data_IF_740011598034
#
_entry.id   IF_740011598034
#
_cell.length_a   1.000
_cell.length_b   1.000
_cell.length_c   1.000
_cell.angle_alpha   90.00
_cell.angle_beta   90.00
_cell.angle_gamma   90.00
#
_symmetry.space_group_name_H-M   'P 1'
#
loop_
_entity.id
_entity.type
_entity.pdbx_description
1 polymer ?
#
# COMPACT_ATOMS: atom_id res chain seq x y z
N UNK A 1 16.95 -26.96 -19.40
CA UNK A 1 17.37 -26.91 -18.12
C UNK A 1 17.42 -25.28 -17.53
N UNK A 2 18.28 -24.47 -17.94
CA UNK A 2 18.37 -22.83 -17.41
C UNK A 2 16.83 -22.42 -17.16
N UNK A 3 15.71 -23.07 -18.46
CA UNK A 3 14.85 -21.97 -18.14
C UNK A 3 13.84 -21.99 -17.19
N UNK A 4 13.63 -23.52 -16.45
CA UNK A 4 13.31 -23.34 -15.13
C UNK A 4 13.68 -22.85 -14.06
N UNK A 5 14.67 -22.51 -13.95
CA UNK A 5 15.38 -22.01 -12.50
C UNK A 5 15.43 -20.63 -13.00
N UNK A 6 15.28 -19.65 -14.02
CA UNK A 6 14.91 -18.41 -14.25
C UNK A 6 13.37 -18.16 -13.85
N UNK A 7 12.18 -19.07 -14.69
CA UNK A 7 11.11 -18.71 -14.15
C UNK A 7 11.12 -18.73 -12.16
N UNK A 8 11.43 -19.96 -12.11
CA UNK A 8 11.62 -19.74 -10.54
C UNK A 8 12.07 -19.24 -10.04
N UNK A 9 13.20 -18.12 -10.44
CA UNK A 9 13.64 -17.06 -9.73
C UNK A 9 13.20 -16.00 -9.96
N UNK A 10 12.00 -15.71 -10.95
CA UNK A 10 11.65 -14.69 -11.32
C UNK A 10 10.20 -14.39 -10.47
N UNK A 11 9.90 -15.91 -10.04
CA UNK A 11 8.33 -15.91 -9.47
C UNK A 11 8.83 -15.56 -7.88
N UNK A 12 9.95 -15.99 -7.34
CA UNK A 12 10.19 -15.51 -6.05
C UNK A 12 10.69 -13.99 -5.69
N UNK A 13 10.90 -13.65 -6.85
CA UNK A 13 11.34 -11.98 -6.66
C UNK A 13 10.37 -11.29 -6.97
N UNK A 14 8.94 -11.55 -7.63
CA UNK A 14 8.19 -11.28 -7.63
C UNK A 14 7.01 -11.64 -6.48
N UNK A 15 6.64 -12.45 -5.67
CA UNK A 15 6.31 -12.80 -4.37
C UNK A 15 6.97 -11.87 -3.42
N UNK A 16 7.95 -11.58 -3.55
CA UNK A 16 9.04 -10.97 -2.14
C UNK A 16 8.64 -9.24 -2.43
N UNK A 17 8.28 -9.02 -3.74
CA UNK A 17 7.95 -7.31 -4.04
C UNK A 17 6.47 -7.76 -3.34
N UNK A 18 5.40 -8.60 -3.72
CA UNK A 18 4.36 -8.27 -3.11
C UNK A 18 4.35 -8.39 -1.36
N UNK A 19 4.88 -9.09 -0.96
CA UNK A 19 5.35 -8.80 0.42
C UNK A 19 5.59 -7.63 0.83
N UNK A 20 6.75 -7.27 0.10
CA UNK A 20 7.11 -5.70 0.89
C UNK A 20 5.98 -5.10 0.42
N UNK A 21 4.92 -4.58 -0.69
CA UNK A 21 4.24 -4.02 -1.27
C UNK A 21 2.74 -3.97 0.02
N UNK A 22 2.32 -5.34 0.68
CA UNK A 22 1.46 -5.76 1.53
C UNK A 22 2.05 -5.44 2.87
N UNK A 23 3.43 -5.54 3.28
CA UNK A 23 3.93 -4.75 4.31
C UNK A 23 3.50 -3.30 4.79
N UNK A 24 4.23 -2.58 3.59
CA UNK A 24 3.97 -1.13 3.19
C UNK A 24 2.53 -0.42 3.78
N UNK A 25 2.23 -1.41 2.51
CA UNK A 25 0.13 -0.82 2.99
C UNK A 25 -0.15 -1.12 4.37
N UNK A 26 0.29 -2.11 4.66
CA UNK A 26 -0.61 -2.34 6.26
C UNK A 26 0.35 -1.16 7.57
N UNK A 27 1.55 -0.79 7.11
CA UNK A 27 2.13 0.24 7.63
C UNK A 27 1.24 1.78 7.86
N UNK A 28 0.95 1.95 6.62
CA UNK A 28 0.42 2.92 6.15
C UNK A 28 -1.18 3.05 6.50
N UNK A 29 -2.04 1.96 6.54
CA UNK A 29 -3.10 1.67 7.28
C UNK A 29 -3.68 1.94 8.41
N UNK A 30 -2.70 1.50 9.24
CA UNK A 30 -2.61 1.72 10.60
C UNK A 30 -2.23 3.13 10.88
N UNK A 31 -1.64 3.25 10.64
CA UNK A 31 -1.30 4.86 10.81
C UNK A 31 -2.11 6.01 10.11
N UNK A 32 -3.06 5.55 9.56
CA UNK A 32 -4.49 6.39 8.93
C UNK A 32 -5.23 6.13 9.97
N UNK A 33 -5.73 4.74 10.14
CA UNK A 33 -6.90 4.81 11.43
C UNK A 33 -6.38 5.84 12.74
N UNK A 34 -4.96 5.71 13.38
CA UNK A 34 -4.83 6.30 14.75
C UNK A 34 -4.82 8.18 14.00
N UNK A 35 -4.65 8.64 13.11
CA UNK A 35 -4.72 10.01 12.72
C UNK A 35 -6.56 10.04 12.12
N UNK A 36 -7.30 9.27 11.97
CA UNK A 36 -8.10 9.47 11.79
C UNK A 36 -9.07 9.63 13.41
N UNK A 37 -8.62 8.37 14.39
CA UNK A 37 -9.30 8.64 15.69
C UNK A 37 -8.68 9.85 16.10
N UNK A 38 -7.63 10.27 16.16
CA UNK A 38 -6.72 11.49 16.89
C UNK A 38 -7.74 12.96 16.01
N UNK A 39 -8.53 12.95 14.55
CA UNK A 39 -9.38 13.43 14.26
C UNK A 39 -10.56 13.44 14.45
N UNK A 40 -11.15 12.62 15.03
CA UNK A 40 -12.38 12.35 15.29
C UNK A 40 -12.23 12.76 17.10
N UNK A 41 -10.94 12.57 18.13
CA UNK A 41 -11.39 13.15 18.82
C UNK A 41 -10.89 14.92 19.36
N UNK A 42 -10.91 15.23 18.08
CA UNK A 42 -11.20 16.68 17.80
C UNK A 42 -10.10 17.22 17.18
N UNK A 43 -8.99 16.60 17.10
CA UNK A 43 -7.77 16.66 16.53
C UNK A 43 -7.79 17.42 14.66
N UNK A 44 -8.26 18.81 14.33
CA UNK A 44 -8.82 19.38 13.02
C UNK A 44 -7.18 19.91 12.84
N UNK A 45 -6.15 20.13 13.32
CA UNK A 45 -4.97 20.15 13.01
C UNK A 45 -4.52 20.47 11.44
N UNK A 46 -4.26 21.65 10.69
CA UNK A 46 -3.32 21.54 9.38
C UNK A 46 -2.63 20.63 9.09
N UNK A 47 -1.91 20.16 10.17
CA UNK A 47 -0.91 19.06 9.86
C UNK A 47 -1.24 17.31 9.94
N UNK A 48 -1.95 17.70 10.56
CA UNK A 48 -2.95 16.35 10.19
C UNK A 48 -3.90 15.62 9.73
N UNK A 49 -4.73 16.88 8.98
CA UNK A 49 -5.29 17.13 7.99
C UNK A 49 -3.84 16.34 6.47
N UNK A 50 -2.96 17.12 6.56
CA UNK A 50 -1.59 17.14 5.39
C UNK A 50 -1.09 15.81 5.63
N UNK A 51 -0.87 15.00 6.83
CA UNK A 51 -0.81 13.93 7.05
C UNK A 51 -1.43 13.09 6.17
N UNK A 52 -2.64 13.17 6.60
CA UNK A 52 -3.59 11.88 6.17
C UNK A 52 -3.49 12.07 4.91
N UNK A 53 -3.96 13.12 4.48
CA UNK A 53 -3.68 13.42 2.50
C UNK A 53 -2.33 12.73 1.98
N UNK A 54 -1.35 12.74 2.68
CA UNK A 54 0.07 11.78 1.94
C UNK A 54 0.17 10.69 2.46
N UNK A 55 -0.59 10.57 3.09
CA UNK A 55 -0.90 8.68 3.44
C UNK A 55 -1.77 8.04 2.44
N UNK A 56 -2.64 8.38 2.34
CA UNK A 56 -3.75 8.25 1.15
C UNK A 56 -3.13 8.52 -0.10
N UNK A 57 -2.38 8.62 -0.40
CA UNK A 57 -2.09 9.17 -1.73
C UNK A 57 -0.55 8.21 -2.17
N UNK A 58 0.12 7.74 -1.29
CA UNK A 58 0.80 6.71 -1.06
C UNK A 58 -0.14 5.31 -0.92
N UNK A 59 -1.08 5.06 -0.22
CA UNK A 59 -1.72 4.15 -0.01
C UNK A 59 -2.21 3.97 -1.61
N UNK A 60 -3.04 4.87 -2.23
CA UNK A 60 -3.34 4.48 -3.61
C UNK A 60 -2.19 4.21 -4.83
N UNK A 61 -0.89 5.12 -4.55
CA UNK A 61 0.49 5.10 -5.61
C UNK A 61 0.27 3.06 -5.36
N UNK A 62 0.69 2.44 -3.89
CA UNK A 62 0.72 1.52 -3.92
C UNK A 62 -0.07 0.43 -4.32
N UNK A 63 -1.93 0.09 -4.47
CA UNK A 63 -2.51 -0.26 -4.64
C UNK A 63 -3.02 0.00 -6.30
N UNK A 64 -1.88 0.72 -6.88
CA UNK A 64 -2.43 1.00 -8.54
C UNK A 64 -3.38 2.15 -8.66
N UNK A 65 -2.87 2.40 -9.97
CA UNK A 65 -4.17 3.34 -9.69
C UNK A 65 -5.65 2.22 -10.13
N UNK A 66 -6.44 2.65 -9.76
CA UNK A 66 -8.25 2.36 -9.60
C UNK A 66 -7.95 1.55 -10.83
N UNK A 67 -7.48 1.80 -11.91
CA UNK A 67 -7.68 1.07 -13.31
C UNK A 67 -6.90 0.03 -13.04
N UNK A 68 -6.30 -0.36 -12.41
CA UNK A 68 -5.28 -1.60 -12.14
C UNK A 68 -5.37 -3.13 -11.06
N UNK A 69 -6.72 -1.94 -9.79
CA UNK A 69 -7.12 -3.11 -9.11
C UNK A 69 -8.08 -3.39 -10.05
N UNK A 70 -9.74 -2.95 -10.61
CA UNK A 70 -10.28 -3.95 -11.56
C UNK A 70 -9.94 -4.62 -12.32
N UNK A 71 -8.76 -4.30 -13.08
CA UNK A 71 -8.51 -5.74 -13.75
C UNK A 71 -7.83 -7.09 -12.94
N UNK A 72 -7.59 -6.64 -12.10
CA UNK A 72 -7.25 -8.31 -10.75
C UNK A 72 -8.34 -8.92 -10.38
N UNK A 73 -9.70 -8.59 -10.74
CA UNK A 73 -10.41 -9.54 -10.04
C UNK A 73 -10.68 -10.72 -10.82
N UNK A 74 -10.87 -11.78 -10.48
CA UNK A 74 -11.34 -12.86 -11.67
C UNK A 74 -12.35 -12.70 -12.33
#
# INVERSE_FOLDING_TARGET
>A
MTDVQHQLRAKFEADEAELCRLAEWRCIARRLDALYADQAAGNDSVLTRQRIARLEALQMALCGSPETMALSQP
#
